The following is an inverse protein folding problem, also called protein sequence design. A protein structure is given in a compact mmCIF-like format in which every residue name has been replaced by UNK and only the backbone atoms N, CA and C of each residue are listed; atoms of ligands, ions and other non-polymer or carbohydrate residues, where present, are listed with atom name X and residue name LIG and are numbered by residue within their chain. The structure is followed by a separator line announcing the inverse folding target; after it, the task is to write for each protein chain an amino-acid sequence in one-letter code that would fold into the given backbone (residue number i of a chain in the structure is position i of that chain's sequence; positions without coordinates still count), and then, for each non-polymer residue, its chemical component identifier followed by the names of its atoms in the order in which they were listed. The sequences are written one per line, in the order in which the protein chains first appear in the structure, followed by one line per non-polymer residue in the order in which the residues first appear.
data_IF_858168789979
#
_entry.id   IF_858168789979
#
_cell.length_a   1.000
_cell.length_b   1.000
_cell.length_c   1.000
_cell.angle_alpha   90.00
_cell.angle_beta   90.00
_cell.angle_gamma   90.00
#
_symmetry.space_group_name_H-M   'P 1'
#
loop_
_entity.id
_entity.type
_entity.pdbx_description
1 polymer ?
#
# COMPACT_ATOMS: atom_id res chain seq x y z
N UNK A 1 -12.23 -6.40 14.36
CA UNK A 1 -10.82 -6.38 14.67
C UNK A 1 -10.04 -7.07 13.08
N UNK A 2 -10.74 -7.75 12.55
CA UNK A 2 -9.64 -8.36 11.07
C UNK A 2 -9.49 -7.08 9.83
N UNK A 3 -10.42 -6.27 9.83
CA UNK A 3 -10.31 -5.18 8.42
C UNK A 3 -9.40 -4.18 9.57
N UNK A 4 -9.41 -3.95 10.63
CA UNK A 4 -8.09 -3.29 10.90
C UNK A 4 -7.19 -3.20 11.27
N UNK A 5 -6.37 -4.98 10.78
CA UNK A 5 -5.48 -6.02 10.64
C UNK A 5 -5.25 -5.59 9.21
N UNK A 6 -6.17 -6.13 8.24
CA UNK A 6 -5.56 -6.03 7.17
C UNK A 6 -5.27 -4.84 6.52
N UNK A 7 -5.76 -3.45 6.67
CA UNK A 7 -5.62 -1.86 6.72
C UNK A 7 -4.05 -1.87 6.71
N UNK A 8 -4.08 -2.16 8.26
CA UNK A 8 -2.29 -1.95 8.69
C UNK A 8 -1.53 -2.57 8.16
N UNK A 9 -1.77 -3.91 7.29
CA UNK A 9 -0.46 -4.50 7.06
C UNK A 9 -0.39 -3.96 5.53
N UNK A 10 -1.83 -3.54 4.99
CA UNK A 10 -1.54 -2.70 3.24
C UNK A 10 -1.08 -1.75 3.37
N UNK A 11 -0.88 -1.03 4.78
CA UNK A 11 -0.39 0.26 5.14
C UNK A 11 1.16 -0.09 4.52
N UNK A 12 1.54 -1.02 5.77
CA UNK A 12 3.34 -1.37 6.06
C UNK A 12 4.05 -1.97 4.57
N UNK A 13 2.68 -2.70 3.98
CA UNK A 13 3.69 -3.20 2.61
C UNK A 13 3.66 -2.48 1.49
N UNK A 14 2.39 -1.72 1.23
CA UNK A 14 2.39 -0.07 0.71
C UNK A 14 3.32 0.89 1.38
N UNK A 15 3.75 1.22 2.38
CA UNK A 15 4.95 2.30 2.75
C UNK A 15 6.49 1.11 1.76
N UNK A 16 6.43 0.33 2.35
CA UNK A 16 7.57 -0.68 2.18
C UNK A 16 8.19 -0.49 0.55
N UNK A 17 7.12 -1.05 -0.32
CA UNK A 17 6.74 -1.39 -1.54
C UNK A 17 7.27 -0.03 -2.63
N UNK A 18 6.39 1.37 -1.93
CA UNK A 18 6.56 2.70 -2.24
C UNK A 18 7.76 3.33 -2.00
N UNK A 19 8.33 2.91 -0.85
CA UNK A 19 9.61 3.68 -0.68
C UNK A 19 10.50 3.22 -1.63
N UNK A 20 10.37 1.55 -2.27
CA UNK A 20 11.42 1.12 -2.75
C UNK A 20 11.49 1.25 -4.23
N UNK A 21 10.06 2.01 -4.68
CA UNK A 21 9.52 2.65 -6.19
C UNK A 21 10.06 3.99 -6.05
N UNK A 22 9.79 4.59 -4.92
CA UNK A 22 10.48 5.95 -4.78
C UNK A 22 11.89 5.91 -5.00
N UNK A 23 12.64 5.25 -3.78
CA UNK A 23 14.03 5.26 -4.49
C UNK A 23 14.73 5.16 -5.78
N UNK A 24 14.09 3.95 -6.65
CA UNK A 24 14.12 3.59 -7.88
C UNK A 24 14.02 4.87 -9.06
N UNK A 25 12.86 5.08 -8.36
CA UNK A 25 12.52 6.54 -9.41
C UNK A 25 13.80 7.85 -9.25
N UNK A 26 13.65 8.07 -8.55
CA UNK A 26 15.07 9.36 -7.41
C UNK A 26 16.17 9.32 -7.84
N UNK A 27 16.88 7.28 -7.75
CA UNK A 27 18.27 7.59 -8.71
C UNK A 27 17.95 7.29 -10.51
N UNK A 28 16.79 6.86 -11.05
CA UNK A 28 16.73 7.51 -12.39
C UNK A 28 16.96 8.66 -12.94
N UNK A 29 16.44 9.79 -12.21
CA UNK A 29 16.07 10.73 -12.32
C UNK A 29 18.02 11.43 -12.03
N UNK A 30 18.17 11.25 -11.18
CA UNK A 30 19.80 11.41 -11.18
C UNK A 30 20.55 11.18 -11.90
N UNK A 31 20.39 9.76 -12.96
CA UNK A 31 21.19 9.38 -13.87
C UNK A 31 20.61 10.73 -15.35
N UNK A 32 19.29 10.51 -15.55
CA UNK A 32 18.93 11.17 -16.34
C UNK A 32 19.33 12.55 -16.54
N UNK A 33 19.29 12.99 -15.60
CA UNK A 33 19.37 14.73 -15.49
C UNK A 33 21.20 14.99 -15.26
N UNK A 34 21.72 14.09 -15.06
CA UNK A 34 23.23 14.08 -15.17
C UNK A 34 23.56 14.74 -14.03
N UNK A 35 22.54 14.77 -12.89
CA UNK A 35 23.23 15.67 -11.85
C UNK A 35 24.20 15.15 -10.87
N UNK A 36 25.97 15.73 -11.58
CA UNK A 36 26.51 15.71 -10.69
C UNK A 36 27.37 16.37 -10.05
N UNK A 37 26.93 17.06 -9.47
CA UNK A 37 27.38 18.09 -8.96
C UNK A 37 26.95 18.35 -6.87
N UNK A 38 26.77 16.80 -7.38
CA UNK A 38 26.37 16.73 -5.42
C UNK A 38 26.02 15.52 -4.84
N UNK A 39 27.29 14.12 -4.99
CA UNK A 39 27.34 13.32 -4.54
C UNK A 39 26.70 13.30 -2.76
N UNK A 40 26.55 14.06 -2.46
CA UNK A 40 25.46 14.22 -1.02
C UNK A 40 24.30 14.67 -1.09
N UNK A 41 23.85 16.45 -2.24
CA UNK A 41 22.70 16.76 -2.15
C UNK A 41 21.68 15.90 -3.01
N UNK A 42 22.33 15.19 -4.26
CA UNK A 42 21.55 14.20 -4.87
C UNK A 42 21.09 12.82 -4.13
N UNK A 43 21.84 12.39 -3.19
CA UNK A 43 21.28 11.58 -2.33
C UNK A 43 20.68 11.89 -1.66
N UNK A 44 20.92 13.09 -1.03
CA UNK A 44 19.42 13.65 0.14
C UNK A 44 18.32 13.85 -0.86
N UNK A 45 18.18 14.17 -2.29
CA UNK A 45 16.60 14.69 -3.10
C UNK A 45 16.22 13.24 -3.03
N UNK A 46 16.85 12.26 -3.51
CA UNK A 46 16.01 10.83 -3.17
C UNK A 46 15.44 10.40 -2.37
N UNK A 47 16.32 10.02 -0.71
CA UNK A 47 16.33 9.99 0.87
C UNK A 47 15.25 10.96 0.90
N UNK A 48 15.11 12.24 0.79
CA UNK A 48 14.19 13.25 2.27
C UNK A 48 12.83 13.48 1.04
N UNK A 49 12.77 13.21 -0.15
CA UNK A 49 11.75 13.71 -1.67
C UNK A 49 11.28 11.97 -2.17
N UNK A 50 12.23 11.85 -3.12
CA UNK A 50 11.52 10.70 -3.81
C UNK A 50 10.80 9.77 -2.59
N UNK A 51 11.95 9.11 -1.64
CA UNK A 51 11.13 8.05 -0.69
C UNK A 51 10.23 8.30 0.19
N UNK A 52 10.17 9.46 0.70
CA UNK A 52 9.09 9.94 1.56
C UNK A 52 7.95 9.73 0.59
N UNK A 53 8.17 10.99 -0.45
CA UNK A 53 6.41 10.68 -1.34
C UNK A 53 6.32 9.40 -1.97
N UNK A 54 7.09 8.38 -1.97
CA UNK A 54 6.91 6.80 -2.71
C UNK A 54 6.07 6.11 -1.76
N UNK A 55 6.75 6.44 -0.29
CA UNK A 55 6.25 5.76 0.93
C UNK A 55 4.79 6.51 1.16
N UNK A 56 4.60 7.57 1.32
CA UNK A 56 3.11 8.24 1.51
C UNK A 56 2.57 7.61 0.47
N UNK A 57 2.26 7.66 -0.92
CA UNK A 57 1.46 7.33 -1.98
C UNK A 57 1.85 5.51 -2.14
N UNK A 58 2.44 4.83 -1.59
CA UNK A 58 2.43 3.57 -1.70
C UNK A 58 1.65 2.83 -0.32
N UNK A 59 1.85 3.51 0.74
CA UNK A 59 1.07 3.24 1.63
C UNK A 59 -0.36 3.62 2.16
N UNK A 60 -1.04 4.80 1.86
CA UNK A 60 -2.06 5.34 0.96
C UNK A 60 -2.64 4.22 0.18
N UNK A 61 -2.15 4.00 -1.08
CA UNK A 61 -2.67 2.76 -1.77
C UNK A 61 -2.83 1.29 -1.19
N UNK A 62 -1.90 1.05 -0.69
CA UNK A 62 -1.89 -0.49 0.26
C UNK A 62 -2.86 -0.33 0.87
N UNK A 63 -2.95 0.57 2.01
CA UNK A 63 -3.69 0.72 2.65
C UNK A 63 -5.06 0.57 2.20
N UNK A 64 -5.68 1.77 1.10
CA UNK A 64 -7.10 1.53 0.42
C UNK A 64 -7.46 0.22 0.24
N UNK A 65 -6.41 -0.59 -0.74
CA UNK A 65 -6.09 -1.62 -1.74
C UNK A 65 -6.99 -2.70 -0.75
N UNK A 66 -6.47 -2.80 0.39
CA UNK A 66 -6.26 -4.18 1.48
C UNK A 66 -7.11 -3.85 2.33
N UNK A 67 -7.30 -2.44 2.68
CA UNK A 67 -8.69 -2.04 3.54
C UNK A 67 -10.67 -2.54 2.46
N UNK A 68 -9.64 -2.11 1.23
CA UNK A 68 -11.94 -2.44 0.48
C UNK A 68 -11.54 -3.85 0.42
N UNK A 69 -10.50 -5.14 0.29
CA UNK A 69 -10.65 -6.46 0.17
C UNK A 69 -11.09 -6.83 1.26
N UNK A 70 -10.91 -6.27 2.12
CA UNK A 70 -11.31 -6.72 3.98
C UNK A 70 -12.66 -6.61 4.08
N UNK A 71 -13.05 -5.08 3.43
CA UNK A 71 -14.66 -4.98 3.09
C UNK A 71 -15.37 -5.73 2.89
N UNK A 72 -14.85 -6.28 1.51
CA UNK A 72 -15.78 -7.51 0.54
C UNK A 72 -15.48 -8.82 1.47
N UNK A 73 -14.27 -9.19 1.29
CA UNK A 73 -14.58 -10.63 2.61
C UNK A 73 -15.28 -10.53 4.10
N UNK A 74 -15.42 -9.51 4.48
CA UNK A 74 -16.67 -9.08 5.67
C UNK A 74 -18.04 -9.51 4.47
N UNK A 75 -18.52 -8.78 4.12
CA UNK A 75 -19.84 -8.85 2.78
C UNK A 75 -19.99 -10.33 2.85
N UNK A 76 -19.26 -10.72 1.69
CA UNK A 76 -19.17 -12.26 1.47
C UNK A 76 -19.13 -13.49 2.67
N UNK A 77 -18.72 -12.97 4.04
CA UNK A 77 -19.24 -14.10 5.26
C UNK A 77 -20.41 -13.81 5.21
N UNK A 78 -21.26 -12.69 5.57
CA UNK A 78 -22.08 -11.94 6.26
C UNK A 78 -23.25 -12.75 5.32
N UNK A 79 -23.00 -13.00 3.94
CA UNK A 79 -24.35 -13.54 2.92
C UNK A 79 -24.05 -14.83 2.87
N UNK A 80 -23.03 -15.50 2.99
CA UNK A 80 -22.91 -16.96 3.09
C UNK A 80 -23.75 -17.54 4.63
N UNK A 81 -23.56 -16.76 6.23
CA UNK A 81 -24.19 -16.95 6.79
C UNK A 81 -25.52 -17.56 6.50
N UNK A 82 -26.12 -16.13 5.92
CA UNK A 82 -27.46 -15.96 5.94
C UNK A 82 -28.31 -16.59 5.31
N UNK A 83 -27.61 -17.48 3.82
CA UNK A 83 -28.29 -18.58 2.98
C UNK A 83 -28.11 -20.11 3.88
N UNK A 84 -27.08 -20.35 4.54
CA UNK A 84 -26.75 -21.12 6.15
C UNK A 84 -27.80 -21.42 6.31
N UNK A 85 -28.47 -20.50 6.73
CA UNK A 85 -29.89 -19.85 8.17
C UNK A 85 -31.11 -20.67 7.46
N UNK A 86 -31.72 -19.86 5.79
CA UNK A 86 -32.26 -20.02 5.39
C UNK A 86 -32.48 -21.40 5.13
N UNK A 87 -31.56 -22.03 4.37
CA UNK A 87 -31.65 -23.67 4.43
C UNK A 87 -32.17 -24.78 4.77
N UNK A 88 -31.78 -23.74 6.96
CA UNK A 88 -31.92 -25.26 7.63
C UNK A 88 -33.35 -24.80 8.29
N UNK A 89 -34.33 -23.55 7.89
CA UNK A 89 -35.61 -23.30 7.84
C UNK A 89 -36.51 -23.94 7.17
N UNK A 90 -35.93 -24.52 6.06
CA UNK A 90 -36.75 -24.91 5.06
C UNK A 90 -36.66 -26.67 5.18
N UNK A 91 -36.01 -27.17 5.94
CA UNK A 91 -35.82 -28.73 6.28
C UNK A 91 -36.26 -28.81 7.53
#
# INVERSE_FOLDING_TARGET
MRIAFLAIAGLIMGVVGGATVGIGLGLGWIQLFNSSEFEGYAGMLVVFTFMPLGALIGGLGGATLFGMAALREHEATIARQRMGHEGVNEA
#
